data_IF_496992254194
#
_entry.id   IF_496992254194
#
_cell.length_a   1.000
_cell.length_b   1.000
_cell.length_c   1.000
_cell.angle_alpha   90.00
_cell.angle_beta   90.00
_cell.angle_gamma   90.00
#
_symmetry.space_group_name_H-M   'P 1'
#
loop_
_entity.id
_entity.type
_entity.pdbx_description
1 polymer ?
#
# COMPACT_ATOMS: atom_id res chain seq x y z
N UNK A 1 2.40 -32.90 0.08
CA UNK A 1 1.95 -33.19 -1.24
C UNK A 1 1.11 -32.27 -1.65
N UNK A 2 -0.16 -31.91 -1.03
CA UNK A 2 -0.97 -31.19 -1.58
C UNK A 2 -0.64 -29.92 -1.88
N UNK A 3 -0.08 -29.43 -1.41
CA UNK A 3 0.25 -27.61 -1.26
C UNK A 3 1.46 -27.74 -2.88
N UNK A 4 1.73 -28.20 -3.43
CA UNK A 4 2.95 -28.43 -5.00
C UNK A 4 1.63 -28.51 -5.79
N UNK A 5 0.57 -29.18 -5.96
CA UNK A 5 -0.53 -29.39 -7.09
C UNK A 5 -1.10 -27.85 -6.63
N UNK A 6 -1.81 -27.25 -6.09
CA UNK A 6 -2.40 -26.13 -5.81
C UNK A 6 -1.25 -24.83 -6.70
N UNK A 7 -0.03 -24.83 -6.45
CA UNK A 7 0.96 -23.82 -7.68
C UNK A 7 0.80 -24.65 -9.53
N UNK A 8 1.01 -25.56 -9.00
CA UNK A 8 1.38 -26.95 -9.92
C UNK A 8 -0.63 -26.52 -11.07
N UNK A 9 -0.90 -26.14 -10.29
CA UNK A 9 -2.22 -25.91 -11.28
C UNK A 9 -2.58 -24.96 -11.52
N UNK A 10 -2.03 -23.40 -11.23
CA UNK A 10 -1.82 -21.92 -11.15
C UNK A 10 -0.76 -21.91 -12.77
N UNK A 11 0.02 -22.74 -12.42
CA UNK A 11 0.88 -22.67 -13.28
C UNK A 11 0.94 -23.24 -14.38
N UNK A 12 0.57 -24.69 -14.98
CA UNK A 12 -0.33 -25.75 -15.36
C UNK A 12 -1.63 -24.78 -16.51
N UNK A 13 -2.07 -23.12 -15.86
CA UNK A 13 -2.76 -22.79 -17.31
C UNK A 13 -1.27 -21.76 -16.90
N UNK A 14 -0.51 -22.31 -17.89
CA UNK A 14 0.10 -21.40 -19.13
C UNK A 14 -0.79 -20.22 -19.68
N UNK A 15 -0.52 -18.89 -19.80
CA UNK A 15 -1.31 -18.34 -20.42
C UNK A 15 -0.13 -17.66 -21.27
N UNK A 16 -0.23 -18.73 -22.46
CA UNK A 16 -0.30 -18.48 -24.01
C UNK A 16 -0.09 -16.61 -23.83
N UNK A 17 1.22 -16.27 -23.95
CA UNK A 17 0.66 -14.97 -24.22
C UNK A 17 0.12 -14.05 -25.09
N UNK A 18 -0.62 -14.91 -25.47
CA UNK A 18 -1.77 -14.34 -26.92
C UNK A 18 -2.66 -13.83 -26.89
N UNK A 19 -3.39 -13.87 -25.57
CA UNK A 19 -4.39 -13.16 -25.26
C UNK A 19 -4.10 -12.01 -24.12
N UNK A 20 -3.24 -11.92 -23.85
CA UNK A 20 -2.83 -10.36 -22.86
C UNK A 20 -2.86 -9.14 -23.07
N UNK A 21 -4.41 -8.57 -22.91
CA UNK A 21 -4.66 -7.41 -23.12
C UNK A 21 -3.70 -6.70 -22.52
N UNK A 22 -3.31 -5.17 -23.35
CA UNK A 22 -2.40 -4.20 -22.61
C UNK A 22 -3.12 -3.44 -21.26
N UNK A 23 -3.51 -4.27 -20.67
CA UNK A 23 -4.60 -3.61 -19.39
C UNK A 23 -3.60 -3.58 -18.26
N UNK A 24 -3.98 -2.79 -17.32
CA UNK A 24 -3.35 -2.62 -15.88
C UNK A 24 -3.89 -4.22 -15.19
N UNK A 25 -4.96 -4.88 -15.28
CA UNK A 25 -4.82 -5.86 -14.44
C UNK A 25 -4.32 -7.01 -14.86
N UNK A 26 -3.89 -7.01 -16.38
CA UNK A 26 -3.22 -8.02 -16.83
C UNK A 26 -1.73 -8.17 -16.63
N UNK A 27 -1.07 -6.83 -16.28
CA UNK A 27 0.30 -7.33 -15.15
C UNK A 27 -0.03 -7.20 -14.10
N UNK A 28 -1.44 -6.76 -12.98
CA UNK A 28 -1.04 -7.01 -11.77
C UNK A 28 -0.91 -8.44 -11.96
N UNK A 29 -2.13 -9.46 -12.52
CA UNK A 29 -2.21 -10.93 -12.86
C UNK A 29 -0.88 -11.43 -12.64
N UNK A 30 0.29 -10.75 -13.27
CA UNK A 30 1.13 -11.61 -14.14
C UNK A 30 2.24 -11.27 -12.79
N UNK A 31 2.43 -10.09 -11.79
CA UNK A 31 3.16 -9.76 -10.61
C UNK A 31 2.46 -10.57 -9.47
N UNK A 32 1.37 -10.95 -9.43
CA UNK A 32 0.64 -11.76 -8.36
C UNK A 32 1.09 -13.01 -8.78
N UNK A 33 1.14 -13.79 -10.11
CA UNK A 33 2.11 -15.39 -9.89
C UNK A 33 2.94 -15.29 -9.98
N UNK A 34 4.19 -13.90 -10.48
CA UNK A 34 5.18 -13.90 -10.15
C UNK A 34 5.81 -14.17 -8.13
N UNK A 35 4.65 -13.34 -8.02
CA UNK A 35 4.68 -13.66 -6.37
C UNK A 35 4.38 -14.56 -5.33
N UNK A 36 3.55 -15.25 -5.95
CA UNK A 36 3.14 -16.70 -5.54
C UNK A 36 3.82 -17.81 -5.88
N UNK A 37 4.86 -17.56 -6.84
CA UNK A 37 6.31 -18.30 -7.02
C UNK A 37 7.10 -18.49 -5.93
N UNK A 38 7.43 -17.13 -5.33
CA UNK A 38 8.38 -16.94 -4.52
C UNK A 38 7.73 -17.23 -2.88
N UNK A 39 6.26 -17.41 -2.69
CA UNK A 39 6.41 -17.60 -1.39
C UNK A 39 5.34 -18.97 -1.25
N UNK A 40 5.18 -19.71 -2.29
CA UNK A 40 4.80 -20.71 -2.53
C UNK A 40 4.02 -21.65 -1.22
N UNK A 41 5.30 -21.90 -0.31
CA UNK A 41 5.33 -22.84 1.02
C UNK A 41 4.58 -22.11 1.90
N UNK A 42 4.07 -20.87 1.79
CA UNK A 42 2.67 -20.12 2.56
C UNK A 42 1.50 -20.53 2.87
N UNK A 43 1.01 -20.96 3.94
CA UNK A 43 -0.40 -21.61 4.34
C UNK A 43 -1.14 -20.83 3.30
N UNK A 44 -2.11 -21.06 2.22
CA UNK A 44 -2.85 -20.21 1.39
C UNK A 44 -3.64 -18.71 2.12
N UNK A 45 -4.13 -19.22 3.14
CA UNK A 45 -4.76 -17.86 4.29
C UNK A 45 -3.53 -17.12 4.65
N UNK A 46 -2.71 -17.06 4.98
CA UNK A 46 -0.93 -16.00 5.08
C UNK A 46 -1.19 -15.36 3.75
N UNK A 47 -0.70 -16.64 2.59
CA UNK A 47 -0.36 -15.88 1.67
C UNK A 47 -0.82 -14.90 1.01
N UNK A 48 -2.84 -15.14 0.68
CA UNK A 48 -3.43 -14.18 0.42
C UNK A 48 -3.78 -12.97 1.46
N UNK A 49 -3.54 -13.33 2.43
CA UNK A 49 -3.85 -12.24 3.46
C UNK A 49 -2.34 -11.35 3.65
N UNK A 50 -1.41 -11.93 3.25
CA UNK A 50 0.25 -10.70 2.87
C UNK A 50 0.09 -10.60 1.75
N UNK A 51 0.05 -11.00 0.73
CA UNK A 51 -0.23 -10.59 -0.52
C UNK A 51 -1.45 -8.83 -0.68
N UNK A 52 -2.61 -9.23 -0.33
CA UNK A 52 -3.57 -8.16 -0.33
C UNK A 52 -3.14 -7.03 0.64
N UNK A 53 -2.70 -7.44 2.13
CA UNK A 53 -2.48 -6.20 3.08
C UNK A 53 -1.25 -5.53 3.00
N UNK A 54 -0.21 -5.69 2.41
CA UNK A 54 0.99 -5.68 2.23
C UNK A 54 1.88 -5.43 0.69
N UNK A 55 1.79 -6.57 0.00
CA UNK A 55 2.53 -6.08 -1.14
C UNK A 55 1.71 -5.37 -2.35
N UNK A 56 0.49 -5.55 -1.97
CA UNK A 56 -0.12 -4.93 -3.06
C UNK A 56 -0.70 -3.61 -2.87
N UNK A 57 -0.47 -3.04 -1.64
CA UNK A 57 -0.21 -1.53 -1.25
C UNK A 57 1.30 -0.88 -1.39
N UNK A 58 1.93 -1.63 -1.34
CA UNK A 58 3.23 -1.07 -1.71
C UNK A 58 3.19 -1.01 -3.28
N UNK A 59 3.43 -2.06 -3.95
CA UNK A 59 3.41 -2.17 -5.25
C UNK A 59 2.71 -1.75 -6.33
N UNK A 60 1.45 -1.24 -6.08
CA UNK A 60 0.23 -1.10 -6.75
C UNK A 60 -0.25 0.36 -6.26
N UNK A 61 0.49 1.27 -5.82
CA UNK A 61 0.57 2.30 -5.29
C UNK A 61 -0.36 3.71 -6.45
N UNK A 62 -0.38 2.95 -7.50
CA UNK A 62 -0.59 4.11 -8.38
C UNK A 62 -2.08 4.01 -8.90
N UNK A 63 -2.86 2.91 -8.31
CA UNK A 63 -4.13 2.38 -8.88
C UNK A 63 -5.24 3.23 -8.30
N UNK A 64 -6.06 3.92 -9.63
CA UNK A 64 -7.24 4.72 -8.94
C UNK A 64 -8.48 3.81 -7.86
N UNK A 65 -9.42 3.45 -7.03
CA UNK A 65 -10.04 2.78 -6.47
C UNK A 65 -11.11 1.83 -7.26
N UNK A 66 -11.70 2.09 -8.63
CA UNK A 66 -12.03 1.61 -9.66
C UNK A 66 -10.96 0.29 -9.71
N UNK A 67 -9.68 1.02 -10.46
CA UNK A 67 -8.72 -0.25 -10.88
C UNK A 67 -8.51 -1.09 -9.63
N UNK A 68 -8.25 -0.66 -8.52
CA UNK A 68 -8.15 -1.39 -7.69
C UNK A 68 -9.35 -2.50 -7.56
N UNK A 69 -10.23 -2.05 -7.56
CA UNK A 69 -11.71 -3.42 -7.25
C UNK A 69 -11.43 -4.10 -8.92
N UNK A 70 -11.08 -3.27 -9.97
CA UNK A 70 -11.03 -4.32 -11.00
C UNK A 70 -9.96 -5.63 -11.08
N UNK A 71 -8.65 -5.11 -10.39
CA UNK A 71 -7.91 -6.15 -10.10
C UNK A 71 -8.16 -7.25 -9.08
N UNK A 72 -9.10 -6.67 -7.67
CA UNK A 72 -9.51 -7.62 -6.92
C UNK A 72 -10.59 -8.59 -7.82
N UNK A 73 -11.45 -8.23 -8.24
CA UNK A 73 -12.33 -9.30 -8.94
C UNK A 73 -11.38 -9.80 -10.06
N UNK A 74 -10.55 -9.70 -10.89
CA UNK A 74 -9.89 -10.53 -11.60
C UNK A 74 -9.09 -11.37 -11.03
N UNK A 75 -8.83 -11.07 -9.70
CA UNK A 75 -7.92 -12.35 -9.01
C UNK A 75 -9.27 -13.24 -8.68
N UNK A 76 -10.50 -13.13 -8.22
CA UNK A 76 -11.72 -13.78 -7.87
C UNK A 76 -12.21 -14.39 -8.73
N UNK A 77 -12.37 -14.00 -10.08
CA UNK A 77 -12.47 -14.55 -11.33
C UNK A 77 -11.76 -15.53 -11.57
N UNK A 78 -10.34 -15.23 -11.95
CA UNK A 78 -9.20 -16.53 -12.10
C UNK A 78 -9.37 -17.26 -10.84
N UNK A 79 -9.90 -16.80 -9.81
CA UNK A 79 -9.23 -18.18 -8.75
C UNK A 79 -11.10 -18.88 -8.45
N UNK A 80 -12.38 -18.41 -9.10
CA UNK A 80 -13.28 -19.28 -9.54
C UNK A 80 -13.07 -19.89 -10.86
N UNK A 81 -12.64 -19.45 -11.44
CA UNK A 81 -12.57 -20.66 -12.83
C UNK A 81 -11.42 -21.37 -12.21
N UNK A 82 -10.27 -21.95 -10.93
CA UNK A 82 -9.78 -22.92 -10.63
C UNK A 82 -10.39 -23.70 -9.69
N UNK A 83 -11.75 -23.21 -9.32
CA UNK A 83 -11.72 -23.90 -7.63
C UNK A 83 -11.93 -25.57 -8.41
N UNK A 84 -12.42 -26.14 -9.52
CA UNK A 84 -12.19 -27.46 -9.56
C UNK A 84 -10.71 -28.34 -9.07
N UNK A 85 -9.62 -27.43 -9.36
CA UNK A 85 -8.29 -27.93 -9.01
C UNK A 85 -7.84 -27.21 -7.67
N UNK A 86 -8.77 -26.63 -6.92
CA UNK A 86 -8.06 -26.12 -5.68
C UNK A 86 -8.71 -26.87 -4.26
N UNK A 87 -8.10 -26.87 -3.31
CA UNK A 87 -8.58 -27.41 -1.89
C UNK A 87 -9.24 -26.08 -1.60
N UNK A 88 -10.78 -26.81 -0.78
CA UNK A 88 -11.92 -25.51 -0.09
C UNK A 88 -11.32 -24.77 0.92
N UNK A 89 -9.95 -25.21 1.44
CA UNK A 89 -9.25 -24.06 2.31
C UNK A 89 -9.10 -22.88 1.48
N UNK A 90 -7.96 -23.29 0.35
CA UNK A 90 -7.52 -22.48 -0.28
C UNK A 90 -8.81 -21.56 -0.73
N UNK A 91 -9.69 -21.84 -1.70
CA UNK A 91 -11.17 -21.40 -1.77
C UNK A 91 -11.19 -20.27 -1.23
N UNK A 92 -11.72 -21.01 0.24
CA UNK A 92 -11.89 -20.24 1.38
C UNK A 92 -11.31 -18.92 1.93
N UNK A 93 -10.10 -18.90 1.87
CA UNK A 93 -8.81 -17.81 2.14
C UNK A 93 -9.27 -17.17 1.02
N UNK A 94 -8.64 -17.52 -0.23
CA UNK A 94 -8.83 -16.35 -1.77
C UNK A 94 -9.88 -15.15 -1.35
N UNK A 95 -11.17 -15.82 -0.98
CA UNK A 95 -12.59 -14.98 -1.20
C UNK A 95 -12.67 -14.51 0.26
N UNK A 96 -12.63 -14.47 1.77
CA UNK A 96 -12.01 -13.70 2.40
C UNK A 96 -11.34 -12.62 2.36
N UNK A 97 -10.25 -13.04 1.75
CA UNK A 97 -8.79 -12.04 1.69
C UNK A 97 -9.62 -10.98 0.40
N UNK A 98 -10.01 -11.38 -0.39
CA UNK A 98 -10.88 -10.14 -1.46
C UNK A 98 -11.94 -9.64 -1.05
N UNK A 99 -12.70 -10.22 -0.59
CA UNK A 99 -14.23 -9.22 0.19
C UNK A 99 -12.85 -8.34 1.22
N UNK A 100 -12.37 -8.81 2.01
CA UNK A 100 -11.34 -7.60 3.14
C UNK A 100 -11.02 -6.32 2.26
N UNK A 101 -10.32 -6.94 1.24
CA UNK A 101 -9.60 -6.08 0.33
C UNK A 101 -10.31 -5.16 -0.60
N UNK A 102 -11.54 -5.58 -1.37
CA UNK A 102 -12.20 -4.72 -1.59
C UNK A 102 -12.56 -3.59 -1.06
N UNK A 103 -12.98 -3.78 0.43
CA UNK A 103 -13.47 -2.36 1.22
C UNK A 103 -12.08 -1.82 1.95
N UNK A 104 -11.35 -2.47 2.29
CA UNK A 104 -9.78 -1.45 2.42
C UNK A 104 -9.11 -0.77 1.76
N UNK A 105 -8.53 -1.47 0.39
CA UNK A 105 -7.33 -1.51 -0.31
C UNK A 105 -7.44 0.12 -1.39
N UNK A 106 -8.80 -0.05 -1.77
CA UNK A 106 -9.04 1.42 -2.47
C UNK A 106 -9.20 2.62 -1.43
N UNK A 107 -9.59 2.90 -0.28
CA UNK A 107 -9.40 3.82 0.54
C UNK A 107 -7.60 3.91 0.91
N UNK A 108 -6.93 3.00 1.24
CA UNK A 108 -5.66 3.12 1.61
C UNK A 108 -4.71 3.83 0.79
N UNK A 109 -5.17 3.31 -0.81
CA UNK A 109 -4.17 3.80 -2.16
C UNK A 109 -4.61 5.11 -2.41
N UNK A 110 -6.11 5.36 -2.00
CA UNK A 110 -6.26 6.67 -2.17
C UNK A 110 -5.91 7.76 -1.44
N UNK A 111 -5.71 7.10 -0.03
CA UNK A 111 -5.29 7.64 1.64
C UNK A 111 -3.32 8.54 0.86
N UNK A 112 -2.71 7.14 0.27
CA UNK A 112 -1.76 7.34 0.14
C UNK A 112 -1.32 8.36 -1.29
N UNK A 113 -2.08 8.21 -2.24
CA UNK A 113 -1.74 9.09 -3.34
C UNK A 113 -2.39 10.92 -2.74
N UNK A 114 -3.37 10.38 -1.89
CA UNK A 114 -3.49 12.49 -1.02
C UNK A 114 -2.44 13.00 -0.35
N UNK A 115 -2.07 11.72 0.43
CA UNK A 115 -0.76 11.93 1.51
C UNK A 115 0.51 12.32 0.66
N UNK A 116 0.84 11.65 -0.19
CA UNK A 116 2.50 12.12 -1.50
C UNK A 116 1.70 12.93 -2.21
N UNK A 117 1.07 13.34 -2.73
CA UNK A 117 0.47 15.18 -3.25
C UNK A 117 0.91 16.41 -2.03
N UNK A 118 0.42 15.90 -0.89
CA UNK A 118 0.70 16.89 0.37
C UNK A 118 2.51 16.79 0.18
N UNK A 119 3.40 15.34 0.50
CA UNK A 119 4.05 15.30 0.50
C UNK A 119 5.63 15.97 -0.85
N UNK A 120 4.77 16.47 -1.45
CA UNK A 120 5.23 17.62 -2.85
C UNK A 120 5.59 16.08 -3.89
N UNK A 121 4.73 15.14 -3.94
CA UNK A 121 5.04 14.43 -5.00
C UNK A 121 4.86 14.60 -6.38
N UNK A 122 5.81 14.52 -7.84
CA UNK A 122 5.62 15.13 -8.87
C UNK A 122 4.01 15.03 -9.94
N UNK A 123 3.38 14.09 -9.54
CA UNK A 123 2.39 13.00 -10.05
C UNK A 123 1.27 13.85 -9.44
N UNK A 124 0.30 14.91 -9.85
CA UNK A 124 -0.83 15.90 -9.14
C UNK A 124 -1.80 14.56 -9.17
N UNK A 125 -1.81 13.89 -10.67
CA UNK A 125 -2.93 13.13 -10.85
C UNK A 125 -2.59 11.88 -12.37
N UNK A 126 -3.17 10.86 -11.62
CA UNK A 126 -3.21 9.13 -12.21
C UNK A 126 -4.15 9.03 -13.03
N UNK A 127 -5.24 10.23 -13.14
CA UNK A 127 -6.09 9.59 -14.52
C UNK A 127 -7.04 10.67 -15.02
N UNK A 128 -6.73 11.53 -16.07
CA UNK A 128 -5.46 11.25 -16.99
C UNK A 128 -4.09 11.22 -16.13
N UNK A 129 -2.90 10.93 -15.62
CA UNK A 129 -1.68 10.77 -15.64
C UNK A 129 -1.02 12.43 -16.27
N UNK A 130 -1.59 12.85 -15.03
CA UNK A 130 -0.83 14.82 -14.76
C UNK A 130 0.73 14.56 -13.88
N UNK A 131 1.94 15.04 -14.42
CA UNK A 131 3.03 15.33 -13.85
C UNK A 131 3.09 17.13 -14.13
N UNK A 132 3.94 17.07 -12.74
CA UNK A 132 4.77 18.42 -12.70
C UNK A 132 5.74 18.21 -12.38
N UNK A 133 6.44 19.27 -14.14
CA UNK A 133 7.92 19.18 -14.54
C UNK A 133 8.70 19.66 -13.46
N UNK A 134 7.86 20.97 -12.58
CA UNK A 134 9.01 21.36 -11.96
C UNK A 134 9.33 20.55 -10.75
N UNK A 135 8.10 19.73 -9.97
CA UNK A 135 8.14 19.03 -9.21
C UNK A 135 9.22 18.03 -9.40
N UNK A 136 8.91 17.33 -10.75
CA UNK A 136 9.65 16.25 -10.94
C UNK A 136 10.94 16.57 -11.40
N UNK A 137 11.54 18.01 -12.07
CA UNK A 137 12.85 18.02 -12.00
C UNK A 137 13.87 18.72 -10.36
N UNK A 138 12.64 19.06 -9.47
CA UNK A 138 13.28 19.35 -8.06
C UNK A 138 13.74 17.81 -7.11
N UNK A 139 12.63 16.79 -8.16
CA UNK A 139 12.82 15.01 -7.31
C UNK A 139 14.34 14.93 -7.77
N UNK A 140 14.04 15.02 -8.98
CA UNK A 140 15.50 14.13 -9.71
C UNK A 140 16.94 14.81 -9.40
N UNK A 141 17.20 16.55 -9.20
CA UNK A 141 18.11 17.20 -8.97
C UNK A 141 18.67 16.24 -7.51
N UNK A 142 19.58 15.53 -7.42
CA UNK A 142 20.69 15.25 -6.24
C UNK A 142 20.98 16.26 -5.84
N UNK A 143 20.18 16.78 -4.00
CA UNK A 143 19.49 17.61 -3.11
C UNK A 143 20.98 18.84 -3.76
N UNK A 144 20.31 19.89 -4.59
CA UNK A 144 21.50 20.50 -4.07
C UNK A 144 21.39 21.43 -2.28
N UNK A 145 21.96 20.44 -1.77
CA UNK A 145 21.96 20.75 -0.22
C UNK A 145 20.86 22.06 0.35
N UNK A 146 19.44 21.45 0.71
CA UNK A 146 19.00 22.10 1.38
C UNK A 146 19.59 22.77 2.88
N UNK A 147 21.22 23.13 2.85
CA UNK A 147 21.88 22.94 4.03
C UNK A 147 21.49 23.77 4.99
N UNK A 148 20.56 24.97 5.07
CA UNK A 148 19.94 25.44 6.01
C UNK A 148 18.65 25.18 6.88
N UNK A 149 18.04 23.71 6.75
CA UNK A 149 16.71 23.75 7.52
C UNK A 149 17.45 22.14 8.12
N UNK A 150 18.22 21.83 8.13
CA UNK A 150 18.60 20.15 8.89
C UNK A 150 19.48 20.52 9.86
N UNK A 151 19.81 21.32 10.18
CA UNK A 151 20.52 21.63 11.56
C UNK A 151 19.88 21.92 13.19
N UNK A 152 18.96 21.66 12.47
CA UNK A 152 17.35 22.53 13.55
C UNK A 152 16.50 21.83 13.81
N UNK A 153 16.61 20.08 13.26
CA UNK A 153 14.97 19.05 13.09
C UNK A 153 15.49 17.75 13.45
N UNK A 154 14.47 17.53 14.15
CA UNK A 154 14.34 15.90 14.45
C UNK A 154 13.85 15.54 12.92
N UNK A 155 14.24 14.15 12.86
CA UNK A 155 14.07 13.57 11.55
C UNK A 155 13.92 11.87 12.06
N UNK A 156 13.06 11.57 11.72
CA UNK A 156 12.61 10.07 11.85
C UNK A 156 12.08 9.18 10.77
N UNK A 157 12.46 8.19 10.40
CA UNK A 157 11.74 7.50 9.31
C UNK A 157 11.05 5.92 10.05
N UNK A 158 9.96 5.68 9.39
CA UNK A 158 9.57 4.43 9.73
C UNK A 158 8.22 3.92 9.51
N UNK A 159 7.54 3.27 10.43
CA UNK A 159 6.29 2.69 10.11
C UNK A 159 5.93 3.22 11.74
N UNK A 160 4.40 4.15 10.71
CA UNK A 160 4.02 4.20 12.00
C UNK A 160 2.17 4.52 12.21
N UNK A 161 1.86 3.94 13.30
CA UNK A 161 0.52 3.82 13.91
C UNK A 161 -0.52 4.92 14.36
N UNK A 162 -1.68 4.49 13.61
CA UNK A 162 -2.53 5.85 13.47
C UNK A 162 -3.38 5.89 14.52
N UNK A 163 -2.83 6.69 15.78
CA UNK A 163 -3.62 6.05 17.69
C UNK A 163 -5.40 6.81 17.21
N UNK A 164 -5.59 8.01 17.01
CA UNK A 164 -6.53 8.98 16.73
C UNK A 164 -6.32 10.02 15.75
N UNK A 165 -7.87 10.23 15.27
CA UNK A 165 -7.96 11.37 14.32
C UNK A 165 -9.06 12.27 15.05
N UNK A 166 -8.35 13.51 15.20
CA UNK A 166 -9.12 14.54 15.71
C UNK A 166 -9.67 15.36 14.76
N UNK A 167 -10.63 16.02 15.12
CA UNK A 167 -11.86 17.14 14.59
C UNK A 167 -11.22 18.23 14.49
N UNK A 168 -10.00 18.41 14.85
CA UNK A 168 -9.41 20.06 14.62
C UNK A 168 -7.83 19.79 13.92
N UNK A 169 -8.36 18.86 12.79
CA UNK A 169 -7.28 18.57 11.55
C UNK A 169 -5.91 17.65 12.03
N UNK A 170 -5.81 17.42 13.36
CA UNK A 170 -4.83 16.62 14.27
C UNK A 170 -4.75 15.41 13.71
N UNK A 171 -3.62 14.34 13.82
CA UNK A 171 -3.60 13.34 13.85
C UNK A 171 -2.48 12.62 14.69
N UNK A 172 -2.73 11.90 15.78
CA UNK A 172 -1.66 11.11 16.56
C UNK A 172 -1.00 9.59 16.20
N UNK A 173 -0.15 9.78 15.80
CA UNK A 173 0.74 9.05 15.41
C UNK A 173 1.68 8.12 16.59
N UNK A 174 2.38 6.87 16.35
CA UNK A 174 2.84 6.37 17.06
C UNK A 174 4.02 5.47 16.30
N UNK A 175 5.60 5.54 16.66
CA UNK A 175 6.05 4.74 15.83
C UNK A 175 6.03 3.42 16.24
N UNK A 176 5.92 2.35 15.40
CA UNK A 176 5.97 1.20 15.61
C UNK A 176 7.09 0.38 16.17
N UNK A 177 7.13 0.06 17.84
CA UNK A 177 8.63 -0.45 18.75
C UNK A 177 8.55 0.95 20.01
N UNK A 178 8.35 2.07 19.32
CA UNK A 178 8.30 3.11 20.67
C UNK A 178 6.94 3.46 20.75
N UNK A 179 5.96 2.75 21.41
CA UNK A 179 4.72 2.86 21.71
C UNK A 179 4.58 4.02 22.52
N UNK A 180 5.49 4.06 23.37
CA UNK A 180 4.86 5.67 24.18
C UNK A 180 5.26 6.64 23.77
N UNK A 181 6.15 7.12 22.33
CA UNK A 181 6.52 8.16 22.09
C UNK A 181 5.12 8.36 21.15
N UNK A 182 4.65 9.86 21.05
CA UNK A 182 3.49 9.88 20.14
C UNK A 182 3.69 11.63 19.95
N UNK A 183 3.53 11.13 18.25
CA UNK A 183 3.44 12.48 17.60
C UNK A 183 2.37 13.21 17.26
N UNK A 184 2.62 14.22 17.05
CA UNK A 184 1.25 15.05 16.35
C UNK A 184 1.34 15.70 14.88
N UNK A 185 0.83 15.14 13.87
CA UNK A 185 0.81 15.97 12.68
C UNK A 185 -0.45 16.31 12.30
N UNK A 186 -0.21 17.54 12.05
CA UNK A 186 -1.62 18.61 11.21
C UNK A 186 -1.96 18.13 9.55
N UNK A 187 -3.15 17.78 9.64
CA UNK A 187 -3.73 17.51 8.33
C UNK A 187 -4.94 18.18 7.76
N UNK A 188 -4.98 18.93 6.38
CA UNK A 188 -6.16 18.79 5.59
C UNK A 188 -7.25 17.90 5.82
N UNK A 189 -8.35 18.50 5.95
CA UNK A 189 -9.95 17.91 6.17
C UNK A 189 -10.15 16.40 5.14
N UNK A 190 -9.43 17.01 4.29
CA UNK A 190 -9.45 16.22 3.07
C UNK A 190 -8.66 15.02 2.80
N UNK A 191 -7.31 15.15 3.82
CA UNK A 191 -6.33 14.21 3.82
C UNK A 191 -7.26 12.93 4.85
N UNK A 192 -7.75 13.66 6.01
CA UNK A 192 -8.74 12.64 6.98
C UNK A 192 -9.62 11.76 6.32
N UNK A 193 -9.89 12.72 5.36
CA UNK A 193 -11.71 12.14 4.90
C UNK A 193 -11.07 10.13 5.06
N UNK A 194 -10.36 10.01 4.46
CA UNK A 194 -9.52 8.21 4.33
C UNK A 194 -8.62 7.93 5.54
N UNK A 195 -8.55 8.24 6.21
CA UNK A 195 -7.75 7.91 7.48
C UNK A 195 -8.38 7.41 8.23
N UNK A 196 -8.26 6.38 9.28
CA UNK A 196 -9.02 5.69 10.17
C UNK A 196 -7.82 5.12 11.37
N UNK A 197 -8.30 4.95 12.59
CA UNK A 197 -7.49 4.84 13.89
C UNK A 197 -7.30 3.02 13.30
N UNK A 198 -5.85 2.83 13.94
CA UNK A 198 -5.17 1.48 13.52
C UNK A 198 -4.29 1.64 11.92
N UNK A 199 -4.56 2.37 11.19
CA UNK A 199 -3.71 2.33 9.82
C UNK A 199 -2.30 2.75 10.13
N UNK A 200 -1.49 1.95 9.25
CA UNK A 200 -0.35 2.09 9.15
C UNK A 200 0.62 2.82 8.16
N UNK A 201 1.28 4.10 8.27
CA UNK A 201 2.37 5.01 7.53
C UNK A 201 3.58 4.20 7.27
N UNK A 202 3.74 4.32 6.15
CA UNK A 202 5.67 4.23 6.13
C UNK A 202 5.93 5.37 5.96
N UNK A 203 6.42 6.32 6.37
CA UNK A 203 6.46 8.01 6.81
C UNK A 203 8.34 8.41 6.68
N UNK A 204 8.21 9.53 6.17
CA UNK A 204 9.97 10.35 7.30
C UNK A 204 8.93 11.52 7.13
N UNK A 205 8.93 11.80 8.75
CA UNK A 205 8.62 12.85 9.60
C UNK A 205 9.84 13.52 9.66
N UNK A 206 9.38 15.16 9.92
CA UNK A 206 10.49 15.99 10.53
C UNK A 206 9.29 17.11 11.58
N UNK A 207 10.19 17.41 12.33
CA UNK A 207 10.01 18.64 13.77
C UNK A 207 11.03 19.55 13.68
N UNK A 208 10.85 20.53 13.20
CA UNK A 208 11.33 21.81 14.10
C UNK A 208 11.13 22.34 14.70
N UNK A 209 12.87 22.49 15.90
CA UNK A 209 12.88 22.94 16.38
C UNK A 209 11.71 24.12 17.11
N UNK A 210 11.26 24.07 18.49
CA UNK A 210 10.13 24.77 18.96
C UNK A 210 9.14 24.62 18.24
N UNK A 211 8.51 23.82 17.59
CA UNK A 211 7.28 23.08 17.18
C UNK A 211 6.84 22.08 18.13
N UNK A 212 5.75 21.59 18.85
CA UNK A 212 4.97 20.52 18.80
C UNK A 212 4.37 19.67 18.27
N UNK A 213 4.14 19.98 16.58
CA UNK A 213 3.55 19.14 15.67
C UNK A 213 4.67 18.66 14.82
N UNK A 214 4.80 17.83 13.92
CA UNK A 214 5.72 16.74 13.24
C UNK A 214 5.01 17.15 11.84
N UNK A 215 5.31 17.53 10.96
CA UNK A 215 5.30 17.48 9.04
C UNK A 215 5.95 16.20 8.50
N UNK A 216 4.54 15.83 7.45
CA UNK A 216 4.94 14.96 7.15
C UNK A 216 5.93 15.16 6.03
N UNK A 217 7.05 15.09 5.60
CA UNK A 217 8.26 15.13 4.57
C UNK A 217 8.05 13.53 3.28
N UNK A 218 7.90 12.58 3.70
CA UNK A 218 7.97 11.43 2.15
C UNK A 218 6.44 9.91 3.51
N UNK A 219 6.22 9.56 1.87
CA UNK A 219 4.94 8.71 2.14
C UNK A 219 5.09 7.40 1.42
N UNK A 220 5.33 6.59 2.04
CA UNK A 220 6.02 5.35 1.00
C UNK A 220 4.89 4.34 0.34
N UNK A 221 4.25 4.32 2.06
CA UNK A 221 3.08 3.55 1.93
C UNK A 221 2.35 3.62 3.25
N UNK A 222 0.83 2.93 2.62
CA UNK A 222 -0.21 2.76 3.80
C UNK A 222 -0.84 1.72 3.72
N UNK A 223 -1.38 0.93 4.77
CA UNK A 223 -1.65 -0.56 4.77
C UNK A 223 -2.41 -0.38 5.98
N UNK A 224 -3.45 -1.60 6.18
CA UNK A 224 -4.05 -1.94 7.08
C UNK A 224 -3.67 -2.46 8.39
N UNK A 225 -4.71 -2.22 9.87
CA UNK A 225 -3.94 -2.65 10.61
C UNK A 225 -3.64 -4.67 10.59
N UNK A 226 -4.20 -5.35 10.08
CA UNK A 226 -3.69 -6.39 9.23
C UNK A 226 -2.60 -6.69 8.84
N UNK A 227 -1.76 -5.75 7.57
CA UNK A 227 -0.54 -5.81 7.01
C UNK A 227 0.41 -5.36 8.52
N UNK A 228 0.12 -5.02 9.66
CA UNK A 228 1.31 -5.08 10.72
C UNK A 228 2.09 -6.21 11.04
N UNK A 229 1.23 -6.90 10.99
CA UNK A 229 1.88 -8.67 10.91
C UNK A 229 3.21 -8.98 9.78
N UNK A 230 2.71 -8.66 8.68
CA UNK A 230 3.88 -8.73 7.57
C UNK A 230 4.94 -7.44 7.43
N UNK A 231 4.95 -6.81 8.19
CA UNK A 231 6.20 -5.65 8.30
C UNK A 231 6.98 -5.52 8.55
N UNK A 232 8.67 -5.57 7.64
CA UNK A 232 10.03 -5.75 8.16
C UNK A 232 10.03 -4.93 9.39
N UNK A 233 10.08 -5.98 10.39
CA UNK A 233 10.65 -5.39 12.00
C UNK A 233 11.93 -5.19 11.97
#
# INVERSE_FOLDING_TARGET
>A
MEQIQYMQALYEMDVEPQEISNTFVDHFLIHFYQYSKKFYQEPPEVFFSKYLSFHFPRDCGGLLPQQTLDCIRALEERHSQCEGKLDRRTIRACRTACEEAKTVLPRLLDLKRRLRILTGEAVVQYAPLIIDINKYRQQRQPARKKEDFTERSYVETGYFQVLAVLSNQMVMLTKIGEEEKKIKVVLEREQLRHMRTGDILQLKVVRRLFYTTWDMEEVRGCYSPVGRSFLPV
#
